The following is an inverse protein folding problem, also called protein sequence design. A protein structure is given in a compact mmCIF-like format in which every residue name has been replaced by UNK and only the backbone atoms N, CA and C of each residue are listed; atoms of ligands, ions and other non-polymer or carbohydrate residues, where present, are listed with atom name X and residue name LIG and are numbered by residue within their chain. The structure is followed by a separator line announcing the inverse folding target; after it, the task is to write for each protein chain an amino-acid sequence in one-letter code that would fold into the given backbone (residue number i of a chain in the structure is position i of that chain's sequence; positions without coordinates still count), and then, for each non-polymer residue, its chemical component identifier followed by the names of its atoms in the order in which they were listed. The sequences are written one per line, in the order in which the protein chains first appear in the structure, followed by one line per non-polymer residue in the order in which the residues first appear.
data_IF_632291019540
#
_entry.id   IF_632291019540
#
_cell.length_a   1.000
_cell.length_b   1.000
_cell.length_c   1.000
_cell.angle_alpha   90.00
_cell.angle_beta   90.00
_cell.angle_gamma   90.00
#
_symmetry.space_group_name_H-M   'P 1'
#
loop_
_entity.id
_entity.type
_entity.pdbx_description
1 polymer ?
#
# COMPACT_ATOMS: atom_id res chain seq x y z
N UNK A 1 -7.77 -17.68 -4.06
CA UNK A 1 -7.55 -17.50 -5.30
C UNK A 1 -8.29 -18.17 -5.92
N UNK A 2 -9.23 -18.21 -7.45
CA UNK A 2 -9.43 -19.65 -8.42
C UNK A 2 -8.27 -20.15 -9.12
N UNK A 3 -8.61 -21.20 -9.31
CA UNK A 3 -7.45 -22.11 -10.05
C UNK A 3 -7.01 -21.31 -11.36
N UNK A 4 -8.14 -20.68 -12.24
CA UNK A 4 -8.14 -19.47 -13.20
C UNK A 4 -6.92 -18.76 -13.32
N UNK A 5 -7.35 -17.82 -11.85
CA UNK A 5 -6.70 -16.74 -11.38
C UNK A 5 -5.17 -17.04 -11.95
N UNK A 6 -4.40 -18.16 -10.77
CA UNK A 6 -3.52 -18.41 -10.88
C UNK A 6 -2.70 -18.84 -12.01
N UNK A 7 -3.23 -19.57 -13.07
CA UNK A 7 -2.69 -20.49 -13.58
C UNK A 7 -3.06 -20.01 -15.21
N UNK A 8 -3.79 -18.94 -15.30
CA UNK A 8 -4.34 -18.65 -16.83
C UNK A 8 -3.94 -16.53 -17.03
N UNK A 9 -4.28 -15.98 -15.84
CA UNK A 9 -4.38 -14.84 -15.81
C UNK A 9 -2.97 -14.26 -14.97
N UNK A 10 -2.39 -14.92 -14.06
CA UNK A 10 -1.09 -14.31 -13.35
C UNK A 10 -0.23 -15.29 -13.80
N UNK A 11 -0.02 -16.88 -14.83
CA UNK A 11 0.68 -17.39 -15.48
C UNK A 11 2.45 -16.74 -15.64
N UNK A 12 2.23 -15.58 -16.05
CA UNK A 12 3.30 -14.94 -16.28
C UNK A 12 4.41 -14.28 -15.31
N UNK A 13 3.47 -14.44 -14.20
CA UNK A 13 3.86 -13.29 -13.01
C UNK A 13 4.66 -14.57 -12.19
N UNK A 14 3.84 -15.45 -11.93
CA UNK A 14 4.00 -17.16 -11.82
C UNK A 14 5.63 -17.53 -12.05
N UNK A 15 5.71 -17.95 -13.09
CA UNK A 15 6.78 -18.19 -14.31
C UNK A 15 7.94 -17.21 -14.25
N UNK A 16 7.90 -15.46 -13.80
CA UNK A 16 8.83 -14.93 -13.62
C UNK A 16 9.59 -15.06 -11.51
N UNK A 17 8.34 -15.55 -11.32
CA UNK A 17 8.99 -15.71 -9.77
C UNK A 17 9.69 -16.78 -9.55
N UNK A 18 9.21 -17.91 -9.96
CA UNK A 18 10.01 -19.30 -10.81
C UNK A 18 11.40 -19.06 -10.96
N UNK A 19 11.54 -18.07 -11.87
CA UNK A 19 12.81 -18.11 -12.80
C UNK A 19 13.69 -17.70 -11.55
N UNK A 20 13.41 -16.07 -10.95
CA UNK A 20 14.37 -15.38 -10.00
C UNK A 20 14.23 -16.15 -8.81
N UNK A 21 13.56 -17.29 -8.25
CA UNK A 21 14.16 -18.42 -7.26
C UNK A 21 14.80 -19.30 -7.72
N UNK A 22 14.92 -19.81 -9.21
CA UNK A 22 16.06 -20.35 -10.15
C UNK A 22 17.03 -19.81 -9.86
N UNK A 23 17.23 -18.11 -10.24
CA UNK A 23 18.48 -17.78 -10.18
C UNK A 23 19.20 -17.57 -9.02
N UNK A 24 18.44 -17.68 -7.60
CA UNK A 24 18.91 -17.50 -6.78
C UNK A 24 19.18 -18.65 -5.80
N UNK A 25 19.25 -20.04 -6.61
CA UNK A 25 19.66 -21.29 -6.38
C UNK A 25 18.56 -22.00 -5.69
N UNK A 26 17.50 -21.64 -5.22
CA UNK A 26 16.86 -22.45 -4.96
C UNK A 26 15.38 -23.19 -5.93
N UNK A 27 14.74 -23.83 -5.37
CA UNK A 27 13.50 -24.46 -6.15
C UNK A 27 12.13 -23.80 -6.70
N UNK A 28 11.41 -24.06 -7.67
CA UNK A 28 10.51 -23.06 -7.85
C UNK A 28 9.34 -23.42 -6.69
N UNK A 29 8.39 -22.37 -6.53
CA UNK A 29 7.48 -22.16 -5.10
C UNK A 29 6.49 -22.93 -4.74
N UNK A 30 6.11 -23.59 -3.94
CA UNK A 30 5.16 -24.29 -4.09
C UNK A 30 3.95 -24.10 -3.53
N UNK A 31 4.19 -22.72 -3.50
CA UNK A 31 2.59 -21.59 -3.76
C UNK A 31 2.61 -20.51 -4.99
N UNK A 32 1.75 -19.98 -4.81
CA UNK A 32 1.22 -19.02 -6.07
C UNK A 32 1.88 -17.79 -5.47
N UNK A 33 3.12 -17.24 -5.78
CA UNK A 33 3.14 -15.35 -5.75
C UNK A 33 2.47 -15.01 -4.58
N UNK A 34 1.40 -14.79 -4.78
CA UNK A 34 0.68 -13.75 -3.57
C UNK A 34 0.69 -14.68 -2.19
N UNK A 35 0.63 -16.03 -2.12
CA UNK A 35 0.40 -17.08 -0.98
C UNK A 35 2.10 -17.21 -0.38
N UNK A 36 3.32 -16.59 -1.15
CA UNK A 36 4.33 -16.50 -0.39
C UNK A 36 4.70 -16.66 1.29
N UNK A 37 3.75 -15.43 2.12
CA UNK A 37 3.54 -15.63 3.09
C UNK A 37 3.58 -16.75 4.13
N UNK A 38 2.56 -17.31 3.24
CA UNK A 38 2.85 -19.09 3.94
C UNK A 38 4.06 -19.79 3.93
N UNK A 39 4.71 -19.74 3.59
CA UNK A 39 5.92 -19.76 3.29
C UNK A 39 7.61 -19.33 4.58
N UNK A 40 6.79 -18.15 4.92
CA UNK A 40 7.75 -17.45 5.76
C UNK A 40 7.49 -18.15 6.93
N UNK A 41 9.05 -18.38 7.71
CA UNK A 41 8.83 -18.45 9.05
C UNK A 41 8.34 -17.20 9.88
N UNK A 42 8.24 -16.11 9.62
CA UNK A 42 7.64 -15.13 10.55
C UNK A 42 7.46 -14.11 9.40
N UNK A 43 6.06 -13.63 9.89
CA UNK A 43 5.39 -12.59 9.45
C UNK A 43 5.27 -10.72 9.66
N UNK A 44 6.06 -10.29 10.02
CA UNK A 44 5.84 -8.85 11.01
C UNK A 44 5.03 -7.60 9.85
N UNK A 45 3.44 -7.99 10.46
CA UNK A 45 2.65 -6.82 9.89
C UNK A 45 2.58 -5.19 10.16
N UNK A 46 3.00 -4.32 9.54
CA UNK A 46 2.96 -2.98 9.99
C UNK A 46 1.94 -2.34 10.35
N UNK A 47 1.27 -3.07 10.81
CA UNK A 47 -0.25 -2.23 11.28
C UNK A 47 -1.02 -2.89 12.20
N UNK A 48 -1.79 -2.62 13.17
CA UNK A 48 -2.13 -2.73 14.49
C UNK A 48 -3.55 -3.61 13.87
N UNK A 49 -3.80 -4.91 14.50
CA UNK A 49 -4.66 -6.24 14.87
C UNK A 49 -6.27 -5.17 14.21
N UNK A 50 -6.76 -4.25 15.17
CA UNK A 50 -7.78 -3.30 14.87
C UNK A 50 -8.31 -2.93 13.72
N UNK A 51 -7.29 -2.78 12.73
CA UNK A 51 -7.02 -2.05 11.46
C UNK A 51 -7.24 -2.35 10.40
N UNK A 52 -6.78 -4.33 10.86
CA UNK A 52 -7.04 -5.30 9.61
C UNK A 52 -8.50 -6.48 9.66
N UNK A 53 -9.16 -6.50 8.81
CA UNK A 53 -10.11 -7.74 8.90
C UNK A 53 -9.94 -8.41 9.65
N UNK A 54 -10.99 -8.91 10.75
CA UNK A 54 -10.57 -10.13 11.34
C UNK A 54 -10.95 -11.25 10.80
N UNK A 55 -9.78 -12.31 10.89
CA UNK A 55 -9.14 -13.63 10.27
C UNK A 55 -8.99 -14.23 12.04
N UNK A 56 -9.91 -15.53 11.20
CA UNK A 56 -9.88 -16.58 12.50
C UNK A 56 -8.73 -17.54 11.64
N UNK A 57 -8.37 -17.54 10.62
CA UNK A 57 -7.09 -18.58 10.01
C UNK A 57 -6.34 -18.20 9.73
N UNK A 58 -5.72 -17.00 10.46
CA UNK A 58 -4.29 -15.82 10.88
C UNK A 58 -3.38 -17.14 11.11
N UNK A 59 -1.94 -17.84 10.55
CA UNK A 59 -1.11 -18.17 11.04
C UNK A 59 -0.52 -17.74 12.08
N UNK A 60 -0.22 -18.07 13.19
CA UNK A 60 0.56 -18.04 14.36
C UNK A 60 2.48 -17.54 13.76
N UNK A 61 2.73 -17.82 12.78
CA UNK A 61 3.84 -16.91 12.29
C UNK A 61 3.67 -15.35 12.12
N UNK A 62 2.04 -14.75 12.23
CA UNK A 62 2.13 -13.39 11.87
C UNK A 62 1.99 -12.91 13.60
N UNK A 63 2.63 -11.38 13.40
CA UNK A 63 2.95 -10.37 14.14
C UNK A 63 2.89 -8.81 14.19
N UNK A 64 1.77 -8.04 14.69
CA UNK A 64 1.38 -7.36 14.36
C UNK A 64 2.09 -6.32 15.32
N UNK A 65 2.97 -5.42 14.37
CA UNK A 65 4.16 -4.13 15.05
C UNK A 65 3.73 -3.07 15.03
N UNK A 66 2.57 -2.84 14.12
CA UNK A 66 2.20 -1.21 14.18
C UNK A 66 1.51 -0.55 14.54
N UNK A 67 1.18 1.05 14.34
CA UNK A 67 1.31 1.29 13.44
C UNK A 67 3.40 1.92 13.29
N UNK A 68 3.84 1.33 12.44
CA UNK A 68 5.24 1.96 12.53
C UNK A 68 5.72 3.64 12.31
N UNK A 69 5.60 4.22 12.96
CA UNK A 69 5.90 5.60 13.25
C UNK A 69 7.04 6.24 12.69
N UNK A 70 7.32 7.43 11.95
CA UNK A 70 8.20 7.40 11.42
C UNK A 70 8.87 8.07 12.94
N UNK A 71 10.87 7.62 12.79
CA UNK A 71 11.71 7.54 14.04
C UNK A 71 11.71 9.43 14.16
N UNK A 72 12.05 9.74 15.50
CA UNK A 72 11.92 10.52 16.09
C UNK A 72 13.22 11.80 15.39
N UNK A 73 13.28 12.89 14.53
CA UNK A 73 14.12 13.26 13.61
C UNK A 73 14.56 13.38 12.47
N UNK A 74 13.09 12.67 11.52
CA UNK A 74 13.15 12.81 9.59
C UNK A 74 13.30 14.36 10.10
N UNK A 75 14.20 14.66 8.53
CA UNK A 75 14.74 15.74 8.16
C UNK A 75 13.24 16.43 8.15
N UNK A 76 12.96 17.61 8.87
CA UNK A 76 12.24 18.36 8.02
C UNK A 76 12.63 19.25 6.92
N UNK A 77 12.28 18.98 5.80
CA UNK A 77 13.18 19.70 4.75
C UNK A 77 12.45 21.52 4.44
N UNK A 78 11.46 21.76 5.55
CA UNK A 78 10.99 22.67 5.53
C UNK A 78 9.47 22.62 4.90
N UNK A 79 8.58 23.26 5.32
CA UNK A 79 7.14 23.07 5.56
C UNK A 79 7.37 24.50 3.63
N UNK A 80 6.11 24.17 3.00
CA UNK A 80 6.63 25.07 1.64
C UNK A 80 5.55 26.51 2.52
N UNK A 81 6.13 27.51 1.88
CA UNK A 81 5.80 28.97 2.42
C UNK A 81 4.46 29.09 2.27
N UNK A 82 3.99 28.44 2.03
CA UNK A 82 2.34 28.73 1.94
C UNK A 82 2.03 27.74 3.06
N UNK A 83 2.65 27.24 3.72
CA UNK A 83 1.95 26.45 4.86
C UNK A 83 1.34 26.91 6.09
N UNK A 84 1.62 27.95 6.63
CA UNK A 84 0.97 28.91 7.37
C UNK A 84 -0.62 29.14 7.19
N UNK A 85 -0.77 29.24 6.18
CA UNK A 85 -2.03 29.62 5.57
C UNK A 85 -3.45 28.43 6.18
N UNK A 86 -2.81 27.12 6.00
CA UNK A 86 -3.81 25.70 6.82
C UNK A 86 -3.84 26.40 7.98
N UNK A 87 -2.97 26.93 8.95
CA UNK A 87 -3.36 27.22 10.45
C UNK A 87 -4.69 28.31 10.77
N UNK A 88 -5.28 29.10 9.66
CA UNK A 88 -6.53 29.94 9.49
C UNK A 88 -7.47 29.14 9.02
N UNK A 89 -7.34 28.53 7.67
CA UNK A 89 -8.24 27.60 7.37
C UNK A 89 -9.65 26.94 7.91
N UNK A 90 -10.48 27.26 7.32
CA UNK A 90 -12.07 26.85 8.03
C UNK A 90 -12.02 25.73 7.97
N UNK A 91 -11.73 24.80 6.73
CA UNK A 91 -11.48 23.13 6.19
C UNK A 91 -10.25 23.07 5.54
N UNK A 92 -9.76 22.09 5.31
CA UNK A 92 -8.28 21.66 4.75
C UNK A 92 -8.63 20.14 3.97
N UNK A 93 -9.09 20.16 2.92
CA UNK A 93 -8.91 18.81 2.07
C UNK A 93 -7.87 18.60 1.44
N UNK A 94 -7.70 17.36 2.12
CA UNK A 94 -5.89 17.16 1.65
C UNK A 94 -5.91 15.13 0.46
N UNK A 95 -6.23 15.78 -0.51
CA UNK A 95 -6.06 15.04 -1.68
C UNK A 95 -5.12 14.25 -2.24
N UNK A 96 -4.75 12.87 -2.38
CA UNK A 96 -3.75 12.20 -3.10
C UNK A 96 -4.26 10.78 -3.67
N UNK A 97 -3.12 10.76 -4.80
CA UNK A 97 -3.83 9.07 -5.54
C UNK A 97 -1.89 8.48 -5.09
N UNK A 98 -1.56 8.33 -3.97
CA UNK A 98 -0.92 7.61 -3.99
C UNK A 98 1.01 7.90 -4.76
N UNK A 99 1.39 6.82 -4.72
CA UNK A 99 2.79 6.91 -5.65
C UNK A 99 2.26 5.87 -6.61
N UNK A 100 1.45 5.40 -6.92
CA UNK A 100 1.48 4.45 -8.11
C UNK A 100 0.50 4.97 -8.97
N UNK A 101 -0.36 5.35 -8.67
CA UNK A 101 -1.36 5.84 -9.54
C UNK A 101 -1.28 7.35 -10.15
N UNK A 102 -0.16 7.91 -10.21
CA UNK A 102 0.51 9.63 -10.47
C UNK A 102 0.42 9.61 -12.11
N UNK A 103 0.22 8.49 -12.93
CA UNK A 103 0.54 9.13 -14.70
C UNK A 103 -0.96 9.91 -15.16
N UNK A 104 -2.03 9.72 -14.11
CA UNK A 104 -3.13 10.20 -14.75
C UNK A 104 -3.93 10.91 -13.53
N UNK A 105 -3.32 12.45 -13.67
CA UNK A 105 -4.42 13.14 -13.05
C UNK A 105 -5.44 13.33 -12.76
N UNK A 106 -6.43 13.14 -13.95
CA UNK A 106 -7.53 13.17 -14.62
C UNK A 106 -8.45 12.33 -13.67
N UNK A 107 -7.66 11.11 -12.74
CA UNK A 107 -8.93 10.24 -11.89
C UNK A 107 -9.36 10.49 -10.83
N UNK A 108 -8.41 11.58 -10.13
CA UNK A 108 -8.89 11.94 -8.89
C UNK A 108 -8.58 13.30 -8.52
N UNK A 109 -7.22 13.88 -9.04
CA UNK A 109 -6.39 15.54 -8.50
C UNK A 109 -7.48 16.49 -9.31
N UNK A 110 -7.93 16.29 -10.32
CA UNK A 110 -8.07 17.29 -11.13
C UNK A 110 -10.06 17.24 -10.94
N UNK A 111 -10.55 15.97 -11.12
CA UNK A 111 -11.84 16.25 -10.58
C UNK A 111 -12.57 16.22 -9.33
N UNK A 112 -11.35 16.45 -8.31
CA UNK A 112 -11.43 16.80 -7.01
C UNK A 112 -11.62 17.93 -7.03
N UNK A 113 -10.69 18.97 -7.47
CA UNK A 113 -10.30 20.41 -7.67
C UNK A 113 -11.88 21.06 -8.26
N UNK A 114 -12.39 20.24 -9.49
CA UNK A 114 -13.61 20.90 -10.17
C UNK A 114 -14.71 20.80 -9.28
N UNK A 115 -14.75 19.70 -8.45
CA UNK A 115 -15.72 19.63 -7.81
C UNK A 115 -16.06 20.48 -6.54
N UNK A 116 -14.86 21.21 -6.36
CA UNK A 116 -14.68 22.01 -4.97
C UNK A 116 -14.37 23.57 -5.13
N UNK A 117 -14.56 23.68 -6.37
CA UNK A 117 -14.23 25.39 -7.34
C UNK A 117 -15.50 26.05 -6.85
N UNK A 118 -16.74 25.79 -6.56
CA UNK A 118 -17.67 26.57 -6.13
C UNK A 118 -18.26 26.70 -4.97
N UNK A 119 -17.31 25.27 -3.54
CA UNK A 119 -17.56 25.31 -2.71
C UNK A 119 -17.15 26.29 -1.93
N UNK A 120 -17.56 27.90 -1.72
CA UNK A 120 -17.53 28.63 -1.16
C UNK A 120 -17.69 28.48 0.83
N UNK A 121 -18.31 26.83 1.55
CA UNK A 121 -18.42 26.82 2.22
C UNK A 121 -17.07 26.08 3.17
N UNK A 122 -16.25 25.39 2.24
CA UNK A 122 -14.99 24.97 2.46
C UNK A 122 -13.84 25.78 2.59
#
# INVERSE_FOLDING_TARGET
MTTVAHRVIMRGSQRRFDRALAAAGSRSSPVFISDWPRLADGIVQLSVEDFEYPRSDLPPSVEFVGPVLPGKGKVDKGLPDWWPDLHGAEAVVHVTQGTFDNTDLGQLIAPTLEALAEREDL
#
